data_IF_202210258031
#
_entry.id   IF_202210258031
#
_cell.length_a   1.000
_cell.length_b   1.000
_cell.length_c   1.000
_cell.angle_alpha   90.00
_cell.angle_beta   90.00
_cell.angle_gamma   90.00
#
_symmetry.space_group_name_H-M   'P 1'
#
loop_
_entity.id
_entity.type
_entity.pdbx_description
1 polymer ?
#
# COMPACT_ATOMS: atom_id res chain seq x y z
N UNK A 1 14.97 -22.19 -4.73
CA UNK A 1 14.55 -21.30 -5.34
C UNK A 1 14.45 -20.21 -4.34
N UNK A 2 14.62 -18.73 -4.59
CA UNK A 2 13.68 -17.64 -3.92
C UNK A 2 12.39 -17.36 -4.60
N UNK A 3 10.93 -17.34 -3.57
CA UNK A 3 9.92 -17.41 -3.64
C UNK A 3 9.49 -15.64 -3.54
N UNK A 4 9.27 -14.63 -4.51
CA UNK A 4 8.64 -13.41 -4.14
C UNK A 4 7.48 -13.45 -4.31
N UNK A 5 6.29 -12.67 -2.61
CA UNK A 5 5.22 -12.50 -3.57
C UNK A 5 4.86 -11.13 -3.79
N UNK A 6 4.34 -10.93 -4.76
CA UNK A 6 4.55 -9.33 -5.37
C UNK A 6 3.13 -8.41 -5.31
N UNK A 7 2.54 -9.11 -4.71
CA UNK A 7 0.87 -7.99 -4.27
C UNK A 7 -0.01 -8.72 -3.00
N UNK A 8 0.72 -8.84 -1.75
CA UNK A 8 -0.36 -8.68 -0.61
C UNK A 8 -0.68 -7.98 0.13
N UNK A 9 -1.66 -7.74 0.50
CA UNK A 9 -2.60 -6.49 1.22
C UNK A 9 -1.99 -6.69 2.61
N UNK A 10 -1.40 -5.98 3.90
CA UNK A 10 -1.36 -5.74 4.85
C UNK A 10 -2.09 -4.43 5.03
N UNK A 11 -3.28 -4.41 6.04
CA UNK A 11 -4.01 -2.98 6.34
C UNK A 11 -4.43 -2.54 7.41
N UNK A 12 -4.34 -1.40 8.16
CA UNK A 12 -4.88 -1.20 9.07
C UNK A 12 -6.25 -1.17 9.35
N UNK A 13 -6.49 -2.29 9.31
CA UNK A 13 -8.33 -2.74 9.51
C UNK A 13 -8.99 -1.72 10.44
N UNK A 14 -8.04 -1.64 11.15
CA UNK A 14 -9.28 -0.69 12.88
C UNK A 14 -9.27 0.86 12.21
N UNK A 15 -8.92 1.59 10.69
CA UNK A 15 -8.84 2.90 10.46
C UNK A 15 -9.44 2.52 9.06
N UNK A 16 -9.99 1.36 8.63
CA UNK A 16 -10.61 1.50 7.64
C UNK A 16 -12.94 1.44 7.67
N UNK A 17 -13.36 2.11 6.74
CA UNK A 17 -14.58 2.22 7.00
C UNK A 17 -15.60 1.04 7.27
N UNK A 18 -16.26 0.98 8.53
CA UNK A 18 -17.28 -0.12 8.54
C UNK A 18 -17.30 -0.95 7.57
N UNK A 19 -18.64 -0.70 6.50
CA UNK A 19 -19.12 -1.14 5.45
C UNK A 19 -18.05 -1.45 4.83
N UNK A 20 -16.98 -1.18 4.41
CA UNK A 20 -15.54 -1.32 3.36
C UNK A 20 -14.91 -2.85 4.10
N UNK A 21 -15.42 -2.69 5.74
CA UNK A 21 -14.57 -3.52 6.54
C UNK A 21 -15.44 -4.88 6.36
N UNK A 22 -16.27 -4.41 6.50
CA UNK A 22 -17.62 -5.51 6.53
C UNK A 22 -17.54 -6.64 5.17
N UNK A 23 -17.60 -5.83 3.85
CA UNK A 23 -17.40 -6.46 2.81
C UNK A 23 -16.46 -7.21 2.39
N UNK A 24 -14.81 -6.96 2.70
CA UNK A 24 -13.78 -7.75 2.87
C UNK A 24 -13.72 -8.67 3.36
N UNK A 25 -14.43 -8.58 4.58
CA UNK A 25 -14.55 -9.35 6.14
C UNK A 25 -15.32 -10.61 5.92
N UNK A 26 -16.72 -10.47 5.09
CA UNK A 26 -18.11 -11.39 4.80
C UNK A 26 -17.54 -12.77 4.55
N UNK A 27 -17.69 -13.04 5.44
CA UNK A 27 -17.85 -15.04 4.80
C UNK A 27 -16.00 -15.49 4.39
N UNK A 28 -15.28 -15.27 5.27
CA UNK A 28 -13.84 -15.50 5.55
C UNK A 28 -13.78 -16.63 6.63
N UNK A 29 -13.29 -17.99 6.47
CA UNK A 29 -13.25 -18.43 7.54
C UNK A 29 -12.24 -18.41 8.53
N UNK A 30 -11.09 -17.45 7.85
CA UNK A 30 -9.99 -17.43 8.40
C UNK A 30 -9.25 -15.70 9.54
N UNK A 31 -10.95 -15.26 9.60
CA UNK A 31 -10.85 -13.81 9.64
C UNK A 31 -10.13 -13.57 11.21
N UNK A 32 -9.82 -14.75 11.95
CA UNK A 32 -8.71 -14.51 13.25
C UNK A 32 -7.45 -14.42 12.85
N UNK A 33 -6.68 -15.18 12.28
CA UNK A 33 -5.75 -14.71 11.83
C UNK A 33 -5.38 -14.06 10.79
N UNK A 34 -6.48 -13.70 9.73
CA UNK A 34 -5.83 -12.05 8.90
C UNK A 34 -5.69 -11.56 10.02
N UNK A 35 -6.66 -11.25 11.02
CA UNK A 35 -6.67 -10.06 12.04
C UNK A 35 -5.50 -10.04 12.81
N UNK A 36 -4.83 -11.02 13.05
CA UNK A 36 -3.41 -10.77 13.77
C UNK A 36 -2.28 -10.70 12.76
N UNK A 37 -2.48 -11.17 11.24
CA UNK A 37 -1.50 -10.92 9.98
C UNK A 37 -1.54 -9.18 9.79
N UNK A 38 -2.64 -8.14 9.93
CA UNK A 38 -2.73 -7.07 9.93
C UNK A 38 -1.84 -6.32 11.12
N UNK A 39 -1.90 -7.04 12.28
CA UNK A 39 -1.82 -6.69 13.33
C UNK A 39 -0.11 -6.60 13.77
N UNK A 40 0.66 -7.59 13.21
CA UNK A 40 1.59 -8.42 13.56
C UNK A 40 2.29 -9.06 12.54
N UNK A 41 3.64 -8.36 11.97
CA UNK A 41 4.59 -8.79 11.37
C UNK A 41 5.15 -10.18 11.87
N UNK A 42 5.25 -10.66 13.20
CA UNK A 42 5.97 -12.24 13.36
C UNK A 42 4.30 -13.13 12.92
N UNK A 43 3.07 -12.61 12.88
CA UNK A 43 2.23 -13.69 12.01
C UNK A 43 2.07 -13.86 10.74
N UNK A 44 2.98 -12.89 10.20
CA UNK A 44 3.02 -12.63 8.48
C UNK A 44 3.60 -13.49 8.01
N UNK A 45 5.27 -12.89 8.66
CA UNK A 45 6.65 -13.93 8.75
C UNK A 45 5.99 -15.49 8.71
N UNK A 46 5.59 -16.09 9.68
CA UNK A 46 5.58 -17.26 10.19
C UNK A 46 4.24 -17.75 9.05
N UNK A 47 3.65 -17.36 8.68
CA UNK A 47 2.74 -17.54 7.59
C UNK A 47 3.72 -18.07 6.23
N UNK A 48 4.84 -16.67 5.91
CA UNK A 48 5.74 -17.00 4.92
C UNK A 48 6.48 -17.87 4.75
N UNK A 49 6.29 -17.93 5.96
CA UNK A 49 7.62 -19.77 5.91
C UNK A 49 6.99 -20.87 5.90
N UNK A 50 6.00 -20.84 6.29
CA UNK A 50 4.92 -22.00 6.30
C UNK A 50 4.61 -22.34 4.81
N UNK A 51 4.29 -21.21 3.73
CA UNK A 51 4.14 -21.31 2.08
C UNK A 51 5.08 -21.41 1.64
N UNK A 52 6.83 -21.37 1.82
CA UNK A 52 7.92 -21.34 1.36
C UNK A 52 8.00 -19.84 0.65
N UNK A 53 7.51 -18.80 0.93
CA UNK A 53 7.55 -17.05 0.00
C UNK A 53 8.48 -16.80 0.80
N UNK A 54 9.93 -16.23 0.55
CA UNK A 54 10.91 -15.27 0.64
C UNK A 54 10.65 -14.31 1.13
N UNK A 55 10.06 -13.86 0.22
CA UNK A 55 10.10 -12.23 0.47
C UNK A 55 8.34 -11.60 0.03
N UNK A 56 7.73 -10.73 0.53
CA UNK A 56 6.54 -10.12 0.12
C UNK A 56 6.48 -8.78 -0.20
N UNK A 57 5.98 -8.18 -0.93
CA UNK A 57 5.63 -7.01 -1.22
C UNK A 57 4.27 -6.13 -1.18
N UNK A 58 4.17 -5.56 0.29
CA UNK A 58 3.16 -4.96 0.97
C UNK A 58 2.39 -3.98 0.56
N UNK A 59 1.45 -4.23 -0.28
CA UNK A 59 0.65 -3.26 -1.74
C UNK A 59 -0.19 -2.30 -0.44
N UNK A 60 -0.25 -0.73 -0.14
CA UNK A 60 -1.11 -0.47 0.24
C UNK A 60 -0.87 1.17 -0.45
N UNK A 61 -2.15 1.92 -0.32
CA UNK A 61 -2.54 3.01 -1.06
C UNK A 61 -3.79 4.14 -0.32
N UNK A 62 -3.08 5.14 -0.33
CA UNK A 62 -4.88 6.24 0.46
C UNK A 62 -6.09 5.85 -0.38
N UNK A 63 -7.10 5.50 -0.05
CA UNK A 63 -8.31 5.69 -0.37
C UNK A 63 -9.53 5.91 0.47
N UNK A 64 -9.51 7.27 0.77
CA UNK A 64 -10.12 8.03 1.96
C UNK A 64 -11.63 7.78 1.41
N UNK A 65 -12.02 8.12 0.34
CA UNK A 65 -13.72 7.79 0.02
C UNK A 65 -14.17 6.30 0.02
N UNK A 66 -13.73 5.36 -0.43
CA UNK A 66 -13.56 4.14 -0.54
C UNK A 66 -13.72 2.88 0.53
N UNK A 67 -12.17 3.38 1.31
CA UNK A 67 -12.04 2.01 2.33
C UNK A 67 -11.30 3.12 3.23
N UNK A 68 -11.53 4.73 3.45
CA UNK A 68 -11.01 5.13 4.26
C UNK A 68 -9.82 5.42 4.98
N UNK A 69 -8.83 4.78 4.18
CA UNK A 69 -7.42 5.02 4.08
C UNK A 69 -6.86 6.49 3.86
N UNK A 70 -6.30 7.24 4.79
CA UNK A 70 -5.66 8.39 3.89
C UNK A 70 -4.09 7.92 3.78
N UNK A 71 -2.83 9.13 3.73
CA UNK A 71 -1.61 8.58 3.66
C UNK A 71 -0.85 8.27 4.67
N UNK A 72 -1.46 7.95 5.60
CA UNK A 72 -1.35 7.20 7.21
C UNK A 72 -0.78 6.06 6.86
N UNK A 73 -1.35 5.16 5.32
CA UNK A 73 -1.59 3.78 5.31
C UNK A 73 -0.05 3.70 4.87
N UNK A 74 1.07 4.66 4.79
CA UNK A 74 1.78 4.84 4.22
C UNK A 74 3.14 4.55 5.14
N UNK A 75 2.58 5.13 6.23
CA UNK A 75 3.43 5.30 7.55
C UNK A 75 3.35 3.79 8.48
N UNK A 76 2.43 3.38 8.54
CA UNK A 76 1.79 1.92 8.59
C UNK A 76 2.45 1.19 8.13
N UNK A 77 2.42 0.71 6.56
CA UNK A 77 3.10 -0.12 5.74
C UNK A 77 4.72 0.01 5.78
N UNK A 78 5.38 0.78 5.99
CA UNK A 78 6.80 1.30 5.93
C UNK A 78 7.10 0.53 7.48
N UNK A 79 6.52 0.74 8.74
CA UNK A 79 6.94 0.68 9.83
C UNK A 79 6.55 -0.90 9.84
N UNK A 80 5.53 -1.28 9.53
CA UNK A 80 5.31 -2.98 9.48
C UNK A 80 6.21 -3.60 8.84
N UNK A 81 7.06 -3.21 7.80
CA UNK A 81 7.92 -4.09 7.03
C UNK A 81 9.37 -3.42 7.58
N UNK A 82 9.62 -2.71 8.74
CA UNK A 82 10.55 -2.87 9.80
C UNK A 82 11.02 -3.86 10.39
N UNK A 83 10.08 -5.08 10.57
CA UNK A 83 10.16 -5.89 11.40
C UNK A 83 11.38 -7.42 10.73
N UNK A 84 11.05 -6.99 9.11
CA UNK A 84 12.34 -7.73 8.53
C UNK A 84 12.40 -7.20 7.22
N UNK A 85 13.07 -5.99 6.84
CA UNK A 85 12.92 -5.32 5.77
C UNK A 85 13.75 -6.23 4.67
N UNK A 86 14.72 -6.89 4.94
CA UNK A 86 15.44 -8.10 3.78
C UNK A 86 13.84 -9.03 3.43
N UNK A 87 12.92 -9.06 4.06
CA UNK A 87 12.18 -9.54 3.54
C UNK A 87 10.55 -9.23 3.32
N UNK A 88 10.68 -8.25 3.78
CA UNK A 88 9.06 -7.64 3.50
C UNK A 88 8.99 -5.90 2.67
N UNK A 89 8.97 -5.50 1.78
CA UNK A 89 8.94 -4.65 1.23
C UNK A 89 7.59 -3.12 0.92
N UNK A 90 8.08 -2.25 1.51
CA UNK A 90 6.73 -1.59 1.72
C UNK A 90 6.57 -0.74 0.57
N UNK A 91 5.75 -1.28 -0.28
CA UNK A 91 4.64 -0.63 -1.35
C UNK A 91 3.35 0.68 -0.92
N UNK A 92 3.21 1.94 -0.82
CA UNK A 92 2.48 2.73 -0.50
C UNK A 92 2.15 3.41 -1.46
N UNK A 93 1.48 4.71 -1.57
CA UNK A 93 0.72 5.20 -2.56
C UNK A 93 0.89 6.86 -2.53
N UNK A 94 0.38 7.76 -3.54
CA UNK A 94 -0.18 8.97 -3.11
C UNK A 94 -1.33 9.18 -3.86
N UNK A 95 -3.07 9.95 -3.33
CA UNK A 95 -3.95 10.07 -3.67
C UNK A 95 -3.90 11.11 -5.10
N UNK A 96 -4.02 10.84 -6.23
CA UNK A 96 -3.70 12.22 -6.96
C UNK A 96 -5.05 13.28 -7.20
N UNK A 97 -6.01 13.34 -6.21
CA UNK A 97 -7.36 14.23 -6.16
C UNK A 97 -7.23 15.15 -4.79
N UNK A 98 -6.60 14.19 -3.70
CA UNK A 98 -6.52 14.65 -2.37
C UNK A 98 -5.04 15.53 -2.39
N UNK A 99 -4.29 15.47 -2.75
CA UNK A 99 -2.69 15.52 -2.85
C UNK A 99 -2.37 16.86 -3.56
N UNK A 100 -2.05 18.09 -2.93
CA UNK A 100 -1.76 19.74 -3.29
C UNK A 100 -0.27 19.67 -4.26
N UNK A 101 0.23 19.19 -3.73
CA UNK A 101 1.84 18.61 -3.80
C UNK A 101 2.05 17.19 -4.18
N UNK A 102 1.95 16.78 -4.99
CA UNK A 102 2.22 15.22 -5.71
C UNK A 102 3.68 14.58 -5.48
N UNK A 103 4.91 15.81 -5.79
CA UNK A 103 6.22 15.48 -5.43
C UNK A 103 6.44 15.78 -3.75
N UNK A 104 6.17 16.60 -2.77
CA UNK A 104 6.19 16.41 -1.74
C UNK A 104 6.11 15.04 -1.04
N UNK A 105 4.75 14.78 -1.60
CA UNK A 105 3.97 13.83 -0.84
C UNK A 105 4.56 12.10 -1.28
N UNK A 106 5.14 12.08 -2.42
CA UNK A 106 6.11 11.24 -3.10
C UNK A 106 7.43 11.19 -1.95
N UNK A 107 7.93 12.42 -1.91
CA UNK A 107 9.18 12.38 -1.04
C UNK A 107 9.28 12.14 0.18
N UNK A 108 7.90 12.68 1.10
CA UNK A 108 7.52 12.38 2.14
C UNK A 108 7.54 10.27 2.45
N UNK A 109 6.78 9.71 1.05
CA UNK A 109 6.33 8.31 1.43
C UNK A 109 7.78 7.49 1.37
N UNK A 110 8.83 8.42 0.72
CA UNK A 110 9.93 7.41 0.20
C UNK A 110 10.72 7.86 2.01
N UNK A 111 10.75 8.96 2.70
CA UNK A 111 11.53 9.24 3.38
C UNK A 111 10.90 8.62 4.66
N UNK A 112 9.47 7.87 4.87
CA UNK A 112 8.96 7.32 5.98
C UNK A 112 9.51 6.10 5.63
N UNK A 113 9.86 5.28 4.09
CA UNK A 113 10.05 3.69 4.12
C UNK A 113 9.91 3.16 3.13
N UNK A 114 8.54 3.55 2.14
CA UNK A 114 8.07 3.42 1.54
C UNK A 114 8.98 3.60 -0.06
N UNK A 115 9.07 1.87 -0.66
CA UNK A 115 10.25 1.61 -2.23
C UNK A 115 9.66 2.21 -3.10
N UNK A 116 8.40 1.88 -3.30
CA UNK A 116 7.43 1.63 -4.42
C UNK A 116 6.26 1.96 -4.62
N UNK A 117 5.52 2.98 -5.29
CA UNK A 117 4.42 3.21 -5.42
C UNK A 117 3.08 2.85 -5.91
N UNK A 118 1.92 2.59 -5.51
CA UNK A 118 0.78 1.84 -6.09
C UNK A 118 -0.17 2.90 -6.53
N UNK A 119 -0.56 2.88 -7.68
CA UNK A 119 -1.77 3.70 -8.20
C UNK A 119 -2.87 2.71 -8.32
N UNK A 120 -4.52 2.71 -7.70
CA UNK A 120 -5.48 2.12 -7.62
C UNK A 120 -6.38 2.85 -8.72
N UNK A 121 -6.45 3.22 -9.63
CA UNK A 121 -7.68 3.83 -10.37
C UNK A 121 -9.09 3.94 -9.91
N UNK A 122 -9.68 2.75 -10.08
CA UNK A 122 -11.14 2.39 -9.58
C UNK A 122 -11.18 2.76 -8.44
N UNK A 123 -10.54 2.49 -7.21
CA UNK A 123 -10.16 2.93 -5.61
C UNK A 123 -10.54 4.51 -5.53
N UNK A 124 -9.34 4.93 -6.29
CA UNK A 124 -9.33 6.95 -6.02
C UNK A 124 -10.10 7.36 -7.03
N UNK A 125 -11.16 6.62 -7.66
CA UNK A 125 -12.21 7.35 -8.81
C UNK A 125 -11.26 8.29 -9.75
N UNK A 126 -10.48 7.51 -10.31
CA UNK A 126 -9.68 8.52 -11.37
C UNK A 126 -9.21 7.74 -12.49
N UNK A 127 -9.42 8.48 -13.61
CA UNK A 127 -9.12 7.53 -15.23
C UNK A 127 -7.44 7.61 -15.29
N UNK A 128 -7.04 6.38 -15.64
CA UNK A 128 -5.21 6.40 -15.79
C UNK A 128 -4.66 7.67 -16.70
N UNK A 129 -6.22 8.19 -17.48
CA UNK A 129 -4.93 9.25 -18.56
C UNK A 129 -5.76 10.26 -18.19
N UNK A 130 -6.05 10.92 -16.86
CA UNK A 130 -7.13 11.93 -16.28
C UNK A 130 -5.98 13.34 -16.09
N UNK A 131 -5.17 13.12 -16.25
CA UNK A 131 -3.98 13.97 -16.33
C UNK A 131 -4.03 14.41 -17.61
N UNK A 132 -4.99 14.09 -18.44
CA UNK A 132 -4.81 14.73 -19.81
C UNK A 132 -5.95 15.20 -19.94
N UNK A 133 -6.70 15.72 -18.92
CA UNK A 133 -7.88 16.62 -18.42
C UNK A 133 -7.72 17.63 -17.40
N UNK A 134 -6.57 17.54 -16.95
CA UNK A 134 -6.43 18.40 -15.72
C UNK A 134 -5.77 18.00 -14.72
N UNK A 135 -6.14 16.81 -14.72
CA UNK A 135 -5.78 16.11 -13.13
C UNK A 135 -3.92 16.29 -12.81
N UNK A 136 -3.02 17.48 -12.89
CA UNK A 136 -2.08 17.67 -12.93
C UNK A 136 -1.14 17.06 -11.60
N UNK A 137 -1.69 16.79 -10.27
CA UNK A 137 -0.71 15.75 -9.44
C UNK A 137 -0.43 14.20 -10.07
N UNK A 138 -1.81 13.76 -10.80
CA UNK A 138 -1.71 12.15 -11.50
C UNK A 138 -0.24 12.41 -12.20
N UNK A 139 -0.24 13.42 -13.59
CA UNK A 139 0.72 13.76 -13.75
C UNK A 139 1.96 13.84 -13.58
N UNK A 140 2.24 14.94 -12.20
CA UNK A 140 3.76 14.50 -11.39
C UNK A 140 4.09 13.16 -10.74
N UNK A 141 3.03 12.13 -10.99
CA UNK A 141 3.10 10.87 -10.00
C UNK A 141 3.75 10.10 -11.21
N UNK A 142 3.11 10.05 -12.84
CA UNK A 142 3.90 9.32 -13.51
C UNK A 142 5.23 10.28 -14.43
N UNK A 143 5.52 11.05 -13.73
CA UNK A 143 7.16 11.41 -14.47
C UNK A 143 8.23 11.55 -13.67
N UNK A 144 7.60 11.73 -12.32
CA UNK A 144 8.54 11.55 -11.16
C UNK A 144 9.68 9.35 -11.53
N UNK A 145 8.61 8.53 -11.90
CA UNK A 145 9.26 7.60 -12.26
C UNK A 145 10.17 7.56 -13.63
N UNK A 146 10.39 8.36 -13.95
CA UNK A 146 11.57 8.43 -15.36
C UNK A 146 12.95 9.11 -14.71
N UNK A 147 12.81 10.19 -13.64
CA UNK A 147 13.86 10.73 -13.17
C UNK A 147 14.58 9.98 -12.04
N UNK A 148 14.34 8.86 -11.21
CA UNK A 148 15.11 8.60 -10.18
C UNK A 148 15.51 7.49 -11.06
N UNK A 149 16.91 7.01 -11.42
CA UNK A 149 17.49 5.87 -11.36
C UNK A 149 17.83 5.03 -9.82
N UNK A 150 16.84 4.34 -9.59
CA UNK A 150 17.35 3.38 -8.60
C UNK A 150 19.00 3.13 -8.67
N UNK A 151 19.90 3.20 -7.73
CA UNK A 151 20.96 2.72 -8.33
C UNK A 151 21.03 1.88 -6.91
#
# INVERSE_FOLDING_TARGET
MRVTDCHIHVQPWWEMRPEALELITRGRPNLDALQQIMKSPPHLLRHMDAEGIDRAVLVNYPSPDLMGFTERVNEYVAEYCRAAPDRLIPMGGVHPRFTKDAAAAVRQAHEQGVRALKLHPPHMAVEPNAYLHGLDALRALYERRSGSRCR
#
